data_IF_235481236411
#
_entry.id   IF_235481236411
#
_cell.length_a   1.000
_cell.length_b   1.000
_cell.length_c   1.000
_cell.angle_alpha   90.00
_cell.angle_beta   90.00
_cell.angle_gamma   90.00
#
_symmetry.space_group_name_H-M   'P 1'
#
loop_
_entity.id
_entity.type
_entity.pdbx_description
1 polymer ?
#
# COMPACT_ATOMS: atom_id res chain seq x y z
N UNK A 1 -5.87 1.77 -1.50
CA UNK A 1 -6.43 1.70 -0.05
C UNK A 1 -7.80 2.38 0.02
N UNK A 2 -8.69 1.67 -0.47
CA UNK A 2 -10.10 2.24 0.00
C UNK A 2 -10.74 2.19 1.78
N UNK A 3 -10.19 3.19 2.26
CA UNK A 3 -11.03 3.61 3.67
C UNK A 3 -12.32 3.72 3.51
N UNK A 4 -13.02 3.03 3.84
CA UNK A 4 -14.51 2.85 4.27
C UNK A 4 -14.75 3.54 5.19
N UNK A 5 -15.69 4.85 5.55
CA UNK A 5 -15.71 5.41 6.71
C UNK A 5 -16.78 4.66 7.45
N UNK A 6 -16.77 4.84 9.06
CA UNK A 6 -17.24 4.17 10.51
C UNK A 6 -18.49 4.58 10.49
N UNK A 7 -19.63 4.66 9.71
CA UNK A 7 -21.23 4.72 9.66
C UNK A 7 -21.69 3.53 9.55
N UNK A 8 -22.23 2.90 10.85
CA UNK A 8 -22.89 1.70 11.39
C UNK A 8 -24.08 1.56 10.29
N UNK A 9 -24.69 2.25 10.08
CA UNK A 9 -25.79 2.25 9.01
C UNK A 9 -25.17 1.50 7.47
N UNK A 10 -23.69 1.83 7.36
CA UNK A 10 -23.58 1.48 5.98
C UNK A 10 -23.19 -0.41 5.41
N UNK A 11 -22.81 -0.55 7.12
CA UNK A 11 -22.53 -2.14 7.10
C UNK A 11 -23.75 -3.08 6.51
N UNK A 12 -25.04 -2.53 6.63
CA UNK A 12 -26.20 -3.29 6.17
C UNK A 12 -26.52 -3.56 4.58
N UNK A 13 -25.79 -2.11 3.72
CA UNK A 13 -26.06 -1.65 2.56
C UNK A 13 -25.21 -2.17 1.63
N UNK A 14 -23.58 -2.33 1.84
CA UNK A 14 -22.83 -2.96 0.82
C UNK A 14 -22.47 -4.54 0.60
N UNK A 15 -22.71 -5.16 1.53
CA UNK A 15 -23.34 -6.60 1.45
C UNK A 15 -21.93 -7.68 0.57
N UNK A 16 -20.65 -6.79 0.17
CA UNK A 16 -19.85 -7.99 -1.01
C UNK A 16 -20.19 -7.50 -2.12
N UNK A 17 -21.36 -6.60 -2.35
CA UNK A 17 -21.51 -6.59 -3.63
C UNK A 17 -20.53 -5.86 -4.90
N UNK A 18 -20.55 -6.92 -6.08
CA UNK A 18 -19.53 -6.69 -7.13
C UNK A 18 -19.59 -5.56 -7.95
N UNK A 19 -20.60 -4.95 -7.92
CA UNK A 19 -21.13 -3.31 -8.40
C UNK A 19 -20.58 -2.38 -7.86
N UNK A 20 -20.68 -2.63 -6.09
CA UNK A 20 -20.67 -1.43 -5.95
C UNK A 20 -18.53 -1.18 -5.61
N UNK A 21 -18.27 -2.59 -5.46
CA UNK A 21 -16.58 -2.69 -5.75
C UNK A 21 -16.15 -1.83 -6.95
N UNK A 22 -16.91 -2.05 -8.11
CA UNK A 22 -16.60 -1.85 -9.46
C UNK A 22 -16.73 -0.15 -9.61
N UNK A 23 -18.02 0.25 -9.01
CA UNK A 23 -18.50 1.99 -9.00
C UNK A 23 -16.94 2.45 -8.28
N UNK A 24 -17.12 2.10 -7.28
CA UNK A 24 -15.63 2.36 -6.16
C UNK A 24 -14.28 2.52 -7.24
N UNK A 25 -13.85 0.91 -8.17
CA UNK A 25 -12.72 1.12 -9.01
C UNK A 25 -12.99 2.13 -9.78
N UNK A 26 -13.70 1.89 -10.47
CA UNK A 26 -14.08 3.00 -11.66
C UNK A 26 -14.07 4.49 -11.27
N UNK A 27 -13.98 5.14 -10.34
CA UNK A 27 -14.03 6.46 -9.66
C UNK A 27 -12.64 6.70 -9.05
N UNK A 28 -12.41 5.78 -9.25
CA UNK A 28 -10.65 6.10 -8.36
C UNK A 28 -9.97 5.82 -9.16
N UNK A 29 -9.94 4.68 -10.22
CA UNK A 29 -9.07 4.59 -11.80
C UNK A 29 -8.79 6.34 -12.13
N UNK A 30 -10.07 7.22 -12.56
CA UNK A 30 -9.13 8.62 -13.16
C UNK A 30 -8.33 9.41 -12.25
N UNK A 31 -8.83 9.20 -10.87
CA UNK A 31 -8.16 10.10 -10.08
C UNK A 31 -6.55 9.64 -9.94
N UNK A 32 -6.20 8.44 -9.61
CA UNK A 32 -4.85 8.07 -9.48
C UNK A 32 -3.93 7.68 -10.78
N UNK A 33 -4.59 8.23 -11.75
CA UNK A 33 -3.99 8.25 -13.05
C UNK A 33 -3.73 9.74 -13.38
N UNK A 34 -4.59 10.48 -12.52
CA UNK A 34 -4.23 12.04 -12.34
C UNK A 34 -2.85 12.33 -11.76
N UNK A 35 -3.12 11.75 -10.37
CA UNK A 35 -1.75 11.55 -9.71
C UNK A 35 -0.44 11.28 -10.15
N UNK A 36 -0.74 10.40 -11.77
CA UNK A 36 0.73 9.75 -11.96
C UNK A 36 0.78 8.52 -12.24
N UNK A 37 -0.15 8.10 -11.45
CA UNK A 37 0.33 6.43 -10.96
C UNK A 37 -0.22 5.89 -12.00
N UNK A 38 0.68 4.56 -12.87
CA UNK A 38 0.50 3.45 -13.67
C UNK A 38 -0.84 2.38 -13.38
N UNK A 39 -2.05 2.81 -13.35
CA UNK A 39 -2.91 1.82 -12.77
C UNK A 39 -2.25 0.30 -12.85
N UNK A 40 -2.08 -0.45 -14.18
CA UNK A 40 -1.58 -1.73 -14.94
C UNK A 40 -0.87 -2.20 -13.48
N UNK A 41 0.52 -0.91 -13.12
CA UNK A 41 1.78 -1.65 -12.83
C UNK A 41 1.25 -1.28 -11.20
N UNK A 42 1.15 -0.64 -11.01
CA UNK A 42 1.91 0.09 -9.47
C UNK A 42 0.68 0.04 -8.68
N UNK A 43 -1.21 -0.01 -9.05
CA UNK A 43 -2.36 -0.21 -8.07
C UNK A 43 -2.89 -1.49 -8.30
N UNK A 44 -2.93 -1.99 -6.60
CA UNK A 44 -3.73 -3.24 -6.74
C UNK A 44 -5.06 -2.87 -5.80
N UNK A 45 -6.34 -2.98 -6.22
CA UNK A 45 -7.74 -3.03 -5.48
C UNK A 45 -7.77 -4.47 -5.08
N UNK A 46 -7.91 -4.35 -3.65
CA UNK A 46 -8.76 -5.17 -2.39
C UNK A 46 -10.03 -4.73 -1.72
N UNK A 47 -10.88 -5.99 -1.93
CA UNK A 47 -12.22 -5.74 -0.89
C UNK A 47 -11.20 -6.32 0.44
N UNK A 48 -11.88 -5.46 1.37
CA UNK A 48 -11.38 -5.83 2.90
C UNK A 48 -12.71 -5.13 3.41
N UNK A 49 -13.17 -5.59 4.76
CA UNK A 49 -13.71 -5.42 6.10
C UNK A 49 -12.74 -5.03 6.68
N UNK A 50 -12.83 -3.50 7.19
CA UNK A 50 -12.37 -3.15 8.60
C UNK A 50 -12.75 -3.44 9.82
N UNK A 51 -14.45 -4.10 9.81
CA UNK A 51 -14.55 -4.63 11.01
C UNK A 51 -14.73 -5.63 11.15
N UNK A 52 -14.55 -6.96 10.33
CA UNK A 52 -14.67 -8.52 10.46
C UNK A 52 -13.02 -8.51 10.30
N UNK A 53 -12.05 -8.04 9.46
CA UNK A 53 -10.94 -8.41 9.48
C UNK A 53 -10.74 -9.26 7.93
N UNK A 54 -11.90 -9.30 7.20
CA UNK A 54 -12.37 -10.28 5.94
C UNK A 54 -11.13 -9.50 4.79
N UNK A 55 -10.56 -10.41 4.35
CA UNK A 55 -9.34 -10.44 3.54
C UNK A 55 -8.17 -9.38 4.31
N UNK A 56 -8.05 -9.03 5.38
CA UNK A 56 -6.71 -8.29 5.90
C UNK A 56 -5.69 -9.46 6.73
N UNK A 57 -6.12 -10.44 7.42
CA UNK A 57 -5.35 -11.56 7.70
C UNK A 57 -6.38 -13.05 6.91
N UNK A 58 -6.86 -13.11 7.09
CA UNK A 58 -7.68 -14.26 6.53
C UNK A 58 -8.84 -14.12 5.45
N UNK A 59 -8.89 -14.98 4.32
CA UNK A 59 -9.56 -14.43 3.18
C UNK A 59 -11.51 -14.46 3.42
N UNK A 60 -12.04 -13.77 3.03
CA UNK A 60 -13.63 -13.50 3.50
C UNK A 60 -14.02 -15.03 3.04
N UNK A 61 -14.83 -15.50 3.31
CA UNK A 61 -15.83 -16.94 3.28
C UNK A 61 -16.53 -16.28 1.52
N UNK A 62 -16.26 -17.51 0.43
CA UNK A 62 -16.69 -17.79 -0.40
C UNK A 62 -17.82 -17.41 -0.40
N UNK A 63 -19.06 -17.77 0.45
CA UNK A 63 -20.25 -17.92 0.27
C UNK A 63 -20.73 -16.44 0.53
N UNK A 64 -20.08 -15.76 1.38
CA UNK A 64 -20.32 -14.39 1.59
C UNK A 64 -19.79 -13.12 0.21
N UNK A 65 -18.62 -13.38 -0.53
CA UNK A 65 -18.25 -13.07 -1.50
C UNK A 65 -17.47 -14.23 -2.61
N UNK A 66 -18.95 -14.63 -3.26
CA UNK A 66 -17.82 -15.52 -3.84
C UNK A 66 -17.79 -15.19 -5.77
N UNK A 67 -17.75 -13.64 -5.76
CA UNK A 67 -17.28 -13.20 -7.08
C UNK A 67 -15.54 -12.53 -6.71
N UNK A 68 -15.13 -12.41 -5.75
CA UNK A 68 -14.01 -11.98 -5.32
C UNK A 68 -12.76 -13.29 -5.65
N UNK A 69 -13.29 -14.63 -5.77
CA UNK A 69 -12.36 -15.66 -6.33
C UNK A 69 -12.33 -15.82 -7.66
N UNK A 70 -13.55 -15.14 -8.52
CA UNK A 70 -13.55 -15.85 -9.85
C UNK A 70 -12.31 -14.26 -10.34
N UNK A 71 -12.58 -13.45 -9.78
CA UNK A 71 -12.50 -11.72 -10.36
C UNK A 71 -10.32 -11.97 -10.81
N UNK A 72 -9.62 -13.29 -9.47
CA UNK A 72 -8.24 -13.03 -10.23
C UNK A 72 -8.69 -13.94 -11.31
N UNK A 73 -9.20 -14.96 -11.84
CA UNK A 73 -9.54 -15.16 -13.37
C UNK A 73 -9.60 -14.53 -14.48
N UNK A 74 -10.18 -13.35 -14.20
CA UNK A 74 -10.85 -12.25 -15.26
C UNK A 74 -9.47 -11.41 -16.26
N UNK A 75 -8.51 -11.55 -15.67
CA UNK A 75 -7.07 -10.23 -16.12
C UNK A 75 -7.69 -9.04 -15.53
N UNK A 76 -8.46 -8.50 -14.60
CA UNK A 76 -8.12 -7.62 -14.05
C UNK A 76 -6.39 -7.65 -13.28
N UNK A 77 -6.40 -6.39 -13.15
CA UNK A 77 -4.48 -6.52 -12.41
C UNK A 77 -5.03 -6.70 -10.89
N UNK A 78 -6.04 -7.58 -10.65
CA UNK A 78 -6.31 -8.16 -9.07
C UNK A 78 -4.73 -9.34 -9.17
N UNK A 79 -3.99 -8.88 -7.53
CA UNK A 79 -3.10 -9.79 -7.40
C UNK A 79 -3.44 -11.16 -7.20
N UNK A 80 -2.38 -12.39 -7.17
CA UNK A 80 -3.01 -13.77 -7.65
C UNK A 80 -3.15 -14.16 -5.33
N UNK A 81 -2.92 -12.77 -4.69
CA UNK A 81 -3.05 -12.85 -3.23
C UNK A 81 -4.32 -12.28 -3.08
N UNK A 82 -4.71 -13.24 -1.95
CA UNK A 82 -6.43 -12.87 -1.64
C UNK A 82 -6.29 -12.38 -0.57
N UNK A 83 -5.12 -12.11 0.45
CA UNK A 83 -5.38 -11.13 1.51
C UNK A 83 -4.41 -10.18 1.46
N UNK A 84 -4.90 -9.11 2.55
CA UNK A 84 -3.88 -7.37 2.14
C UNK A 84 -2.76 -8.18 2.65
N UNK A 85 -2.61 -8.79 4.14
CA UNK A 85 -0.99 -9.11 4.45
C UNK A 85 -0.14 -9.81 3.34
N UNK A 86 -1.08 -10.94 2.75
CA UNK A 86 -0.13 -11.11 2.20
C UNK A 86 0.27 -10.35 0.44
N UNK A 87 -0.67 -9.72 0.25
CA UNK A 87 -0.04 -8.40 -0.89
C UNK A 87 0.83 -7.86 0.18
N UNK A 88 0.77 -7.20 1.20
CA UNK A 88 2.24 -6.37 1.36
C UNK A 88 3.18 -7.19 1.72
N UNK A 89 3.35 -8.83 2.18
CA UNK A 89 4.17 -9.62 2.05
C UNK A 89 5.36 -9.64 0.99
N UNK A 90 4.52 -10.06 0.01
CA UNK A 90 5.05 -9.89 -1.47
C UNK A 90 5.49 -9.13 -1.69
N UNK A 91 5.21 -7.74 -1.88
CA UNK A 91 5.39 -6.65 -1.93
C UNK A 91 7.25 -6.85 -2.50
N UNK A 92 7.80 -6.36 -3.62
CA UNK A 92 9.09 -6.46 -3.76
C UNK A 92 9.43 -4.73 -3.96
N UNK A 93 10.00 -4.49 -3.01
CA UNK A 93 10.94 -3.04 -3.13
C UNK A 93 11.67 -2.78 -4.48
N UNK A 94 11.42 -1.99 -5.79
CA UNK A 94 12.45 -2.06 -6.47
C UNK A 94 13.31 -1.07 -5.79
N UNK A 95 15.01 -0.77 -6.44
CA UNK A 95 15.21 0.55 -6.34
C UNK A 95 16.05 0.33 -5.19
N UNK A 96 16.18 -0.41 -4.07
CA UNK A 96 16.99 -0.16 -2.76
C UNK A 96 18.19 -1.28 -3.04
N UNK A 97 19.26 -0.39 -3.55
CA UNK A 97 20.35 -1.00 -3.99
C UNK A 97 21.78 -0.60 -2.92
N UNK A 98 21.86 -1.73 -1.79
CA UNK A 98 22.42 -1.51 -0.72
C UNK A 98 24.26 -1.81 -0.90
N UNK A 99 24.57 -1.67 -2.26
CA UNK A 99 25.60 -1.44 -2.91
C UNK A 99 26.18 0.02 -3.44
N UNK A 100 24.83 0.64 -3.92
CA UNK A 100 25.12 2.44 -4.24
C UNK A 100 25.50 3.11 -3.22
N UNK A 101 25.78 4.19 -3.86
CA UNK A 101 25.77 5.79 -3.12
C UNK A 101 24.79 5.64 -1.81
N UNK A 102 25.62 6.08 -0.20
CA UNK A 102 24.82 6.45 1.03
C UNK A 102 23.32 7.23 0.22
N UNK A 103 22.50 7.31 0.48
CA UNK A 103 21.43 8.97 0.12
C UNK A 103 19.92 7.99 1.58
N UNK A 104 20.22 9.19 2.12
CA UNK A 104 19.09 9.50 3.14
C UNK A 104 18.49 10.95 3.24
N UNK A 105 17.65 10.84 2.42
CA UNK A 105 16.44 11.98 2.55
C UNK A 105 16.76 12.46 4.20
N UNK A 106 16.87 13.85 4.25
CA UNK A 106 16.79 14.33 5.54
C UNK A 106 15.20 14.46 6.03
N UNK A 107 14.81 14.01 6.83
CA UNK A 107 13.19 14.70 7.40
C UNK A 107 12.90 15.42 8.25
N UNK A 108 13.77 15.39 9.31
CA UNK A 108 13.87 16.61 10.36
C UNK A 108 15.21 16.76 11.47
N UNK A 109 15.14 17.40 12.07
CA UNK A 109 16.40 17.94 12.59
C UNK A 109 15.89 18.84 14.21
N UNK A 110 16.49 18.25 15.27
CA UNK A 110 16.70 18.47 16.49
C UNK A 110 17.90 18.87 16.92
N UNK A 111 17.58 19.91 17.93
CA UNK A 111 18.62 19.99 19.02
C UNK A 111 18.12 19.29 20.46
N UNK A 112 19.35 18.11 20.19
CA UNK A 112 19.72 17.33 22.03
C UNK A 112 21.25 17.29 21.80
N UNK A 113 21.31 17.92 22.73
CA UNK A 113 23.29 17.33 23.04
C UNK A 113 23.86 17.50 21.59
N UNK A 114 23.52 18.50 21.34
CA UNK A 114 24.31 18.69 19.49
C UNK A 114 22.85 18.29 18.44
N UNK A 115 23.26 19.17 17.21
CA UNK A 115 22.54 18.84 15.99
C UNK A 115 22.05 17.46 15.56
N UNK A 116 21.01 16.67 15.42
CA UNK A 116 20.77 15.68 15.22
C UNK A 116 19.94 15.72 14.36
N UNK A 117 19.95 14.42 13.21
CA UNK A 117 19.31 14.90 12.33
C UNK A 117 18.01 13.59 12.06
N UNK A 118 17.08 13.22 11.41
CA UNK A 118 16.34 12.14 11.45
C UNK A 118 15.82 12.01 9.46
N UNK A 119 16.27 10.73 9.03
CA UNK A 119 16.22 10.24 7.62
C UNK A 119 16.09 8.62 7.70
N UNK A 120 15.67 8.68 6.31
CA UNK A 120 15.46 7.08 6.18
C UNK A 120 16.71 6.72 5.12
N UNK A 121 17.19 5.71 5.24
CA UNK A 121 18.01 4.70 4.60
C UNK A 121 17.38 4.68 2.80
N UNK A 122 17.24 5.33 1.70
CA UNK A 122 16.89 5.01 0.48
C UNK A 122 17.98 4.01 -0.18
N UNK A 123 18.91 4.88 -0.14
CA UNK A 123 20.38 4.11 -1.30
C UNK A 123 21.44 3.75 -0.24
N UNK A 124 22.39 2.34 -0.38
CA UNK A 124 23.91 2.74 0.05
C UNK A 124 23.41 1.75 1.77
N UNK A 125 24.76 2.24 2.48
CA UNK A 125 24.66 1.63 3.70
C UNK A 125 25.52 2.29 4.66
N UNK A 126 24.79 2.51 5.64
CA UNK A 126 25.40 3.11 7.07
C UNK A 126 25.73 2.53 8.08
N UNK A 127 26.96 2.73 8.89
CA UNK A 127 26.96 2.49 10.47
C UNK A 127 27.52 3.35 11.10
N UNK A 128 27.22 3.16 12.44
CA UNK A 128 27.34 3.74 14.00
C UNK A 128 28.97 4.10 13.70
N UNK A 129 29.20 5.48 13.48
CA UNK A 129 30.37 5.77 13.39
C UNK A 129 31.14 6.29 11.86
N UNK A 130 30.45 5.98 10.72
CA UNK A 130 30.61 6.52 9.66
C UNK A 130 30.60 8.17 9.78
N UNK A 131 31.38 8.87 8.90
CA UNK A 131 31.46 10.20 8.48
C UNK A 131 30.94 9.89 7.30
N UNK A 132 29.95 11.06 7.23
CA UNK A 132 28.42 11.37 6.17
C UNK A 132 28.77 12.81 5.74
N UNK A 133 28.38 13.60 4.57
CA UNK A 133 28.23 14.73 4.26
C UNK A 133 26.55 14.84 4.04
N UNK A 134 26.05 15.93 4.74
CA UNK A 134 24.63 16.19 4.45
C UNK A 134 25.05 17.63 3.50
N UNK A 135 23.72 17.31 2.37
CA UNK A 135 24.20 18.27 1.49
C UNK A 135 22.88 18.80 1.53
N UNK A 136 22.45 20.22 0.67
CA UNK A 136 23.70 21.17 0.03
C UNK A 136 24.04 22.39 1.29
N UNK A 137 25.82 22.06 1.04
CA UNK A 137 26.13 22.52 1.47
C UNK A 137 26.36 24.28 1.64
#
# INVERSE_FOLDING_TARGET
>A
MVRLRRDATLRTQVKWQRERFDECVSKLKPFLKTCGYIIKKEVRFIPISGLTGANVLKEVDSKACSWWDSCSKEGHPISSEKTLLEMLDKLQIEGRDANAPLRIPLLDRYHDRGCMTMGKVEAGRVRKGDKVIIMPT
#
